data_IF_947863511970
#
_entry.id   IF_947863511970
#
_cell.length_a   1.000
_cell.length_b   1.000
_cell.length_c   1.000
_cell.angle_alpha   90.00
_cell.angle_beta   90.00
_cell.angle_gamma   90.00
#
_symmetry.space_group_name_H-M   'P 1'
#
loop_
_entity.id
_entity.type
_entity.pdbx_description
1 polymer ?
#
# COMPACT_ATOMS: atom_id res chain seq x y z
N UNK A 1 19.80 -14.03 8.46
CA UNK A 1 20.19 -12.99 8.38
C UNK A 1 18.73 -12.11 8.79
N UNK A 2 18.77 -11.64 9.03
CA UNK A 2 17.77 -11.00 9.16
C UNK A 2 17.64 -9.46 7.59
N UNK A 3 16.57 -9.51 7.71
CA UNK A 3 16.58 -8.72 6.98
C UNK A 3 16.39 -7.58 6.78
N UNK A 4 17.53 -6.72 7.20
CA UNK A 4 17.21 -5.26 7.17
C UNK A 4 16.47 -4.73 6.93
N UNK A 5 16.53 -5.32 5.07
CA UNK A 5 15.74 -4.60 4.17
C UNK A 5 14.07 -4.53 4.35
N UNK A 6 13.12 -5.39 5.09
CA UNK A 6 12.26 -5.97 5.30
C UNK A 6 11.44 -4.65 5.91
N UNK A 7 10.52 -4.28 5.23
CA UNK A 7 9.09 -2.79 5.90
C UNK A 7 8.45 -3.13 6.17
N UNK A 8 7.45 -2.57 6.92
CA UNK A 8 5.77 -2.55 7.68
C UNK A 8 5.14 -1.76 6.28
N UNK A 9 4.14 -2.65 5.66
CA UNK A 9 3.52 -2.05 4.87
C UNK A 9 1.82 -2.28 5.02
N UNK A 10 1.46 -1.37 5.45
CA UNK A 10 -0.17 -1.47 5.67
C UNK A 10 -1.19 -1.33 4.31
N UNK A 11 -1.81 -2.13 4.38
CA UNK A 11 -3.00 -2.98 3.49
C UNK A 11 -4.22 -2.63 3.73
N UNK A 12 -4.38 -1.06 2.63
CA UNK A 12 -6.02 -0.80 3.38
C UNK A 12 -7.15 -1.01 2.07
N UNK A 13 -8.01 -2.45 2.44
CA UNK A 13 -8.81 -2.47 1.30
C UNK A 13 -10.67 -2.93 2.01
N UNK A 14 -11.17 -2.28 1.50
CA UNK A 14 -12.84 -3.05 2.27
C UNK A 14 -13.13 -4.33 1.82
N UNK A 15 -12.72 -4.67 0.70
CA UNK A 15 -13.10 -5.90 -0.10
C UNK A 15 -11.90 -7.12 0.78
N UNK A 16 -12.21 -7.97 1.77
CA UNK A 16 -11.46 -8.82 1.99
C UNK A 16 -10.59 -9.61 1.15
N UNK A 17 -11.15 -10.25 0.03
CA UNK A 17 -10.44 -11.02 -0.54
C UNK A 17 -9.61 -10.02 -1.20
N UNK A 18 -9.80 -9.13 -1.88
CA UNK A 18 -8.52 -8.28 -2.42
C UNK A 18 -7.88 -8.03 -1.03
N UNK A 19 -8.05 -7.66 -0.39
CA UNK A 19 -6.92 -7.37 1.33
C UNK A 19 -6.07 -8.14 1.63
N UNK A 20 -6.38 -9.69 1.45
CA UNK A 20 -5.83 -10.99 1.75
C UNK A 20 -5.31 -11.45 0.82
N UNK A 21 -5.64 -11.10 -0.56
CA UNK A 21 -4.23 -11.78 -1.84
C UNK A 21 -3.28 -10.31 -1.78
N UNK A 22 -3.58 -9.30 -1.55
CA UNK A 22 -2.48 -8.06 -1.66
C UNK A 22 -1.59 -8.30 -0.52
N UNK A 23 -2.28 -8.77 0.70
CA UNK A 23 -1.49 -8.72 2.01
C UNK A 23 -0.57 -9.95 2.02
N UNK A 24 -1.11 -11.08 1.30
CA UNK A 24 -0.21 -12.14 0.80
C UNK A 24 1.02 -12.61 0.03
N UNK A 25 0.91 -11.68 -0.86
CA UNK A 25 1.73 -10.87 -2.16
C UNK A 25 2.54 -10.14 -1.26
N UNK A 26 2.62 -9.34 -0.66
CA UNK A 26 3.55 -8.55 -0.05
C UNK A 26 4.09 -9.44 0.92
N UNK A 27 3.64 -10.52 2.07
CA UNK A 27 4.26 -11.08 2.64
C UNK A 27 5.32 -11.62 2.14
N UNK A 28 5.58 -12.64 1.11
CA UNK A 28 5.68 -13.60 0.66
C UNK A 28 7.13 -12.57 -0.41
N UNK A 29 6.85 -11.21 -0.29
CA UNK A 29 7.94 -10.57 -0.96
C UNK A 29 9.40 -10.29 0.35
N UNK A 30 8.37 -10.96 1.34
CA UNK A 30 9.29 -10.46 2.64
C UNK A 30 9.32 -9.32 3.37
N UNK A 31 8.28 -8.57 3.31
CA UNK A 31 7.86 -7.39 4.37
C UNK A 31 6.90 -7.76 5.18
N UNK A 32 6.65 -7.02 6.22
CA UNK A 32 5.54 -7.28 7.40
C UNK A 32 4.31 -6.44 6.78
N UNK A 33 3.30 -7.23 6.95
CA UNK A 33 2.03 -6.25 6.70
C UNK A 33 1.00 -6.32 7.66
N UNK A 34 0.54 -5.36 7.58
CA UNK A 34 -0.51 -4.52 8.77
C UNK A 34 -1.83 -4.79 7.28
N UNK A 35 -3.09 -5.31 7.68
CA UNK A 35 -4.20 -5.31 6.85
C UNK A 35 -5.36 -4.31 7.72
N UNK A 36 -6.11 -3.33 6.79
CA UNK A 36 -6.85 -2.60 7.75
C UNK A 36 -8.38 -2.94 6.63
N UNK A 37 -9.84 -2.94 7.42
CA UNK A 37 -10.65 -2.57 6.26
C UNK A 37 -11.14 -1.39 5.62
N UNK A 38 -10.42 -0.14 6.43
CA UNK A 38 -11.40 0.77 5.83
C UNK A 38 -10.04 1.71 6.62
N UNK A 39 -9.80 3.04 5.90
CA UNK A 39 -9.20 4.10 6.60
C UNK A 39 -9.63 4.63 8.12
N UNK A 40 -10.64 4.38 8.78
CA UNK A 40 -11.20 4.56 10.28
C UNK A 40 -9.79 3.46 10.95
N UNK A 41 -10.09 2.20 10.47
CA UNK A 41 -9.36 1.02 11.13
C UNK A 41 -8.22 1.54 10.74
N UNK A 42 -7.47 1.66 9.40
CA UNK A 42 -6.27 2.24 9.22
C UNK A 42 -4.88 3.06 10.19
N UNK A 43 -6.56 4.12 10.61
CA UNK A 43 -5.73 5.21 11.85
C UNK A 43 -5.60 4.77 12.83
N UNK A 44 -6.84 4.09 13.48
CA UNK A 44 -6.92 3.26 15.10
C UNK A 44 -5.40 2.05 14.85
N UNK A 45 -5.05 1.57 13.73
CA UNK A 45 -3.85 0.84 14.05
C UNK A 45 -2.64 1.81 14.33
N UNK A 46 -2.51 3.08 13.64
CA UNK A 46 -1.50 3.75 13.73
C UNK A 46 -1.52 4.55 15.10
N UNK A 47 -2.55 4.71 15.23
CA UNK A 47 -2.54 5.16 16.96
C UNK A 47 -2.01 4.63 17.92
N UNK A 48 -1.60 3.24 17.78
CA UNK A 48 -1.23 2.74 18.39
C UNK A 48 0.24 2.54 18.99
N UNK A 49 0.83 2.98 17.40
CA UNK A 49 2.32 3.38 17.46
C UNK A 49 3.08 2.34 16.91
N UNK A 50 2.45 1.80 15.37
CA UNK A 50 2.47 0.81 14.47
C UNK A 50 3.30 1.93 13.33
N UNK A 51 4.71 1.91 12.85
CA UNK A 51 5.50 2.45 12.42
C UNK A 51 5.15 1.97 10.76
N UNK A 52 5.30 2.16 9.68
CA UNK A 52 4.77 1.71 8.76
C UNK A 52 5.86 3.15 7.42
N UNK A 53 5.89 2.42 6.46
CA UNK A 53 7.04 2.66 5.45
C UNK A 53 5.93 2.32 4.21
N UNK A 54 4.62 1.91 3.89
CA UNK A 54 4.38 1.79 2.57
C UNK A 54 3.05 1.60 3.17
N UNK A 55 1.70 2.68 2.51
CA UNK A 55 0.54 2.21 2.50
C UNK A 55 0.03 1.64 0.85
N UNK A 56 -0.51 0.56 1.05
CA UNK A 56 -1.19 0.45 -0.64
C UNK A 56 -2.73 0.12 -0.06
N UNK A 57 -3.52 1.13 -0.70
CA UNK A 57 -5.03 1.34 -0.70
C UNK A 57 -5.63 1.77 -1.80
N UNK A 58 -7.07 1.55 -2.03
CA UNK A 58 -7.39 1.89 -3.13
C UNK A 58 -8.01 3.44 -3.05
N UNK A 59 -7.90 3.74 -4.28
CA UNK A 59 -8.13 5.20 -4.59
C UNK A 59 -9.55 5.70 -3.84
N UNK A 60 -10.45 4.94 -4.46
CA UNK A 60 -11.91 5.17 -3.85
C UNK A 60 -12.30 3.98 -2.91
N UNK A 61 -13.07 4.51 -1.85
CA UNK A 61 -13.47 3.39 -0.31
C UNK A 61 -14.46 4.09 0.09
N UNK A 62 -15.08 3.35 0.76
CA UNK A 62 -16.62 3.95 1.38
C UNK A 62 -16.26 4.82 2.19
N UNK A 63 -16.41 5.88 2.79
CA UNK A 63 -16.39 6.64 3.94
C UNK A 63 -14.98 7.64 3.41
N UNK A 64 -13.81 7.36 4.21
CA UNK A 64 -12.47 7.87 3.91
C UNK A 64 -11.91 7.36 2.55
N UNK A 65 -11.96 7.94 1.71
CA UNK A 65 -10.84 8.30 0.53
C UNK A 65 -9.49 7.98 1.02
N UNK A 66 -8.76 6.84 -0.35
CA UNK A 66 -7.41 6.59 -0.42
C UNK A 66 -6.69 7.87 -0.11
N UNK A 67 -6.68 8.97 -0.85
CA UNK A 67 -5.96 10.31 -0.98
C UNK A 67 -6.19 10.56 0.55
N UNK A 68 -7.51 10.60 0.90
CA UNK A 68 -7.51 11.52 2.23
C UNK A 68 -6.76 10.65 3.72
N UNK A 69 -6.67 9.71 3.14
CA UNK A 69 -5.65 8.46 4.65
C UNK A 69 -4.92 8.70 4.16
N UNK A 70 -4.02 9.04 2.42
CA UNK A 70 -2.85 8.98 2.25
C UNK A 70 -2.06 10.51 3.37
N UNK A 71 -3.30 11.52 3.37
CA UNK A 71 -2.51 12.48 3.25
C UNK A 71 -2.64 12.51 5.07
N UNK A 72 -3.21 12.12 5.66
CA UNK A 72 -3.51 12.05 7.00
C UNK A 72 -2.35 11.20 7.71
N UNK A 73 -2.10 9.90 6.89
CA UNK A 73 -0.94 9.01 7.80
C UNK A 73 0.29 9.50 7.25
N UNK A 74 0.85 10.56 6.15
CA UNK A 74 1.56 11.04 5.67
C UNK A 74 2.26 12.34 6.84
N UNK A 75 1.00 12.59 7.23
CA UNK A 75 1.25 13.66 8.02
C UNK A 75 1.63 13.06 9.96
N UNK A 76 1.43 11.62 10.32
CA UNK A 76 1.88 11.20 11.39
C UNK A 76 3.29 10.40 10.77
N UNK A 77 3.58 10.31 9.82
CA UNK A 77 4.55 9.75 9.37
C UNK A 77 5.53 10.37 7.91
N UNK A 78 6.53 11.29 8.70
CA UNK A 78 6.91 11.61 7.04
C UNK A 78 7.59 11.14 6.22
N UNK A 79 7.64 10.62 4.83
CA UNK A 79 8.54 9.64 4.06
C UNK A 79 7.24 8.75 3.39
N UNK A 80 6.50 8.64 4.00
CA UNK A 80 5.49 7.44 4.04
C UNK A 80 5.17 6.87 2.73
N UNK A 81 5.20 6.08 1.82
CA UNK A 81 5.68 6.06 0.30
C UNK A 81 3.56 5.59 0.24
N UNK A 82 3.21 5.51 -0.68
CA UNK A 82 1.78 5.37 -0.97
C UNK A 82 1.66 4.90 -2.51
N UNK A 83 0.79 3.69 -2.50
CA UNK A 83 0.68 2.70 -4.05
C UNK A 83 -0.75 2.90 -3.73
N UNK A 84 -1.05 3.56 -4.39
CA UNK A 84 -2.85 3.21 -5.04
C UNK A 84 -3.06 1.93 -5.70
N UNK A 85 -4.19 1.47 -5.74
CA UNK A 85 -4.35 0.45 -6.35
C UNK A 85 -6.24 0.88 -6.93
N UNK A 86 -6.12 1.13 -7.95
CA UNK A 86 -7.22 1.37 -9.08
C UNK A 86 -8.15 0.78 -9.57
N UNK A 87 -9.30 0.69 -9.67
CA UNK A 87 -10.31 -0.27 -10.55
C UNK A 87 -10.02 0.35 -11.83
N UNK A 88 -11.15 -0.12 -12.81
CA UNK A 88 -10.79 0.59 -14.90
C UNK A 88 -11.35 1.80 -14.26
N UNK A 89 -11.75 2.68 -13.59
CA UNK A 89 -11.91 4.10 -13.45
C UNK A 89 -10.76 5.01 -13.52
N UNK A 90 -9.80 5.29 -14.32
CA UNK A 90 -8.66 5.40 -14.18
C UNK A 90 -8.53 6.98 -14.21
N UNK A 91 -9.73 7.94 -14.42
CA UNK A 91 -9.75 9.20 -14.69
C UNK A 91 -8.54 9.97 -14.75
N UNK A 92 -8.16 10.39 -15.66
CA UNK A 92 -6.65 11.72 -16.17
C UNK A 92 -6.61 12.69 -14.58
N UNK A 93 -8.12 12.96 -13.71
CA UNK A 93 -7.39 13.87 -12.14
C UNK A 93 -6.88 12.24 -11.04
N UNK A 94 -7.50 11.32 -11.59
CA UNK A 94 -6.59 10.76 -10.48
C UNK A 94 -5.25 10.43 -10.46
N UNK A 95 -5.12 10.22 -11.93
CA UNK A 95 -3.78 9.70 -12.68
C UNK A 95 -2.62 10.98 -12.02
N UNK A 96 -3.34 12.32 -12.64
CA UNK A 96 -2.62 13.29 -12.30
C UNK A 96 -2.39 13.39 -10.83
N UNK A 97 -2.77 13.31 -10.03
CA UNK A 97 -2.90 13.67 -8.56
C UNK A 97 -2.06 12.84 -7.86
N UNK A 98 -1.76 11.41 -8.18
CA UNK A 98 -0.96 10.51 -7.97
C UNK A 98 0.28 11.10 -8.20
N UNK A 99 0.84 11.47 -9.85
CA UNK A 99 1.62 11.96 -9.87
C UNK A 99 2.11 12.82 -9.36
N UNK A 100 1.60 13.77 -8.90
CA UNK A 100 1.49 15.23 -8.60
C UNK A 100 2.40 15.12 -7.13
N UNK A 101 1.59 13.91 -6.48
CA UNK A 101 2.01 13.71 -5.14
C UNK A 101 3.45 12.94 -5.08
N UNK A 102 3.93 12.35 -6.15
CA UNK A 102 4.95 11.41 -6.01
C UNK A 102 4.63 10.06 -5.80
N UNK A 103 3.55 9.70 -5.97
CA UNK A 103 2.45 8.35 -5.42
C UNK A 103 2.74 7.73 -6.74
N UNK A 104 2.36 6.14 -6.15
CA UNK A 104 2.57 5.22 -7.31
C UNK A 104 1.02 4.75 -7.58
N UNK A 105 0.76 4.21 -8.78
CA UNK A 105 -0.37 3.73 -8.89
C UNK A 105 -0.60 2.42 -9.65
N UNK A 106 -0.97 1.06 -9.48
CA UNK A 106 -1.56 -0.12 -9.97
C UNK A 106 -2.59 -0.15 -10.75
N UNK A 107 -3.04 -0.41 -11.66
CA UNK A 107 -4.74 -0.88 -12.38
C UNK A 107 -4.57 -2.24 -11.87
N UNK A 108 -5.98 -2.39 -11.40
CA UNK A 108 -6.53 -3.70 -11.10
C UNK A 108 -6.70 -3.98 -12.72
N UNK A 109 -7.20 -5.36 -13.05
CA UNK A 109 -6.43 -6.37 -12.63
C UNK A 109 -5.05 -6.32 -12.65
N UNK A 110 -4.27 -6.69 -11.45
CA UNK A 110 -2.54 -6.61 -11.73
C UNK A 110 -1.95 -8.49 -11.72
N UNK A 111 -0.78 -8.30 -11.94
CA UNK A 111 0.01 -9.80 -11.77
C UNK A 111 0.96 -9.64 -10.59
N UNK A 112 1.26 -10.29 -9.89
CA UNK A 112 2.07 -10.34 -8.74
C UNK A 112 3.47 -9.97 -9.07
N UNK A 113 3.74 -10.09 -10.81
CA UNK A 113 4.68 -9.15 -10.61
C UNK A 113 4.94 -7.74 -11.08
N UNK A 114 3.54 -7.61 -11.21
CA UNK A 114 3.62 -5.77 -11.32
C UNK A 114 3.14 -5.43 -10.40
N UNK A 115 2.92 -5.93 -9.41
CA UNK A 115 2.74 -5.84 -7.60
C UNK A 115 4.23 -5.47 -7.01
N UNK A 116 5.33 -6.44 -7.27
CA UNK A 116 6.80 -6.42 -6.98
C UNK A 116 7.34 -5.20 -7.59
N UNK A 117 7.18 -4.81 -8.68
CA UNK A 117 7.44 -3.77 -9.46
C UNK A 117 7.23 -2.56 -9.09
N UNK A 118 6.69 -2.32 -8.53
CA UNK A 118 5.82 -1.04 -7.39
C UNK A 118 6.12 -1.07 -6.60
N UNK A 119 6.29 -2.35 -5.64
CA UNK A 119 6.83 -1.74 -4.23
C UNK A 119 8.38 -1.82 -4.26
N UNK A 120 8.83 -2.69 -5.37
CA UNK A 120 10.26 -2.27 -5.43
C UNK A 120 11.10 -0.81 -5.79
N UNK A 121 9.61 0.15 -7.18
CA UNK A 121 10.32 1.28 -7.31
C UNK A 121 10.17 2.24 -6.04
N UNK A 122 9.43 2.07 -5.36
CA UNK A 122 9.25 2.85 -3.96
C UNK A 122 10.17 2.47 -2.55
N UNK A 123 10.12 0.90 -2.27
CA UNK A 123 11.18 0.43 -1.35
C UNK A 123 12.25 0.06 -1.46
N UNK A 124 12.83 -0.19 -3.01
CA UNK A 124 13.88 -0.88 -2.95
C UNK A 124 13.83 -2.70 -3.17
N UNK A 125 14.65 -3.00 -3.32
CA UNK A 125 14.45 -4.29 -4.10
C UNK A 125 13.78 -5.23 -2.47
N UNK A 126 13.07 -6.55 -2.91
CA UNK A 126 12.32 -6.68 -1.84
C UNK A 126 13.25 -7.62 -1.17
N UNK A 127 13.11 -7.70 0.25
CA UNK A 127 14.31 -8.61 0.89
C UNK A 127 14.57 -9.77 0.66
N UNK A 128 13.59 -11.00 1.06
CA UNK A 128 13.20 -12.13 -0.08
C UNK A 128 12.93 -12.88 -0.82
N UNK A 129 13.84 -13.90 -1.14
CA UNK A 129 13.56 -14.25 -2.29
C UNK A 129 13.48 -15.80 -2.38
N UNK A 130 12.66 -16.20 -0.97
CA UNK A 130 12.47 -17.38 -0.46
C UNK A 130 11.77 -18.13 -1.65
N UNK A 131 12.48 -18.59 -1.92
CA UNK A 131 12.00 -19.36 -3.55
C UNK A 131 11.60 -20.88 -2.95
N UNK A 132 11.32 -20.89 -2.34
CA UNK A 132 11.14 -22.10 -2.30
C UNK A 132 10.12 -22.26 -1.60
#
# INVERSE_FOLDING_TARGET
MESSDAKTVLVVDDEPEIRKLVGAMVSRFGHTVLTADSGEHALTLIKHGHPIELLITDVIAPGMSGPMLADKLSALHPGLKVLYISGYDNSHIVKKYVVEKGHALLAKPFTVDALREKIEALLGPVPTTKSV
#
